data_IF_350195353245
#
_entry.id   IF_350195353245
#
_cell.length_a   1.000
_cell.length_b   1.000
_cell.length_c   1.000
_cell.angle_alpha   90.00
_cell.angle_beta   90.00
_cell.angle_gamma   90.00
#
_symmetry.space_group_name_H-M   'P 1'
#
loop_
_entity.id
_entity.type
_entity.pdbx_description
1 polymer ?
#
# COMPACT_ATOMS: atom_id res chain seq x y z
N UNK A 1 1.92 -6.73 -7.56
CA UNK A 1 0.51 -6.79 -6.99
C UNK A 1 -0.43 -5.57 -6.77
N UNK A 2 -1.39 -4.98 -7.41
CA UNK A 2 -2.01 -3.67 -6.66
C UNK A 2 -2.72 -3.53 -5.69
N UNK A 3 -2.16 -3.07 -4.30
CA UNK A 3 -2.59 -2.39 -3.31
C UNK A 3 -4.04 -1.75 -3.06
N UNK A 4 -4.67 -1.84 -2.26
CA UNK A 4 -6.63 -1.45 -2.05
C UNK A 4 -6.34 -0.29 -2.64
N UNK A 5 -5.41 1.14 -2.48
CA UNK A 5 -5.31 2.57 -3.42
C UNK A 5 -4.69 2.77 -4.22
N UNK A 6 -4.20 1.30 -4.84
CA UNK A 6 -3.41 1.52 -6.62
C UNK A 6 -2.27 1.59 -6.65
N UNK A 7 -0.91 1.05 -5.35
CA UNK A 7 -0.08 1.47 -5.48
C UNK A 7 0.53 -0.06 -6.36
N UNK A 8 1.58 -0.18 -6.59
CA UNK A 8 1.96 -1.84 -7.10
C UNK A 8 2.77 -1.71 -5.86
N UNK A 9 2.69 -3.03 -4.93
CA UNK A 9 3.45 -3.71 -4.03
C UNK A 9 4.76 -4.29 -4.70
N UNK A 10 4.99 -4.39 -5.67
CA UNK A 10 5.82 -4.77 -6.62
C UNK A 10 7.28 -4.06 -7.22
N UNK A 11 6.78 -2.57 -6.76
CA UNK A 11 7.48 -1.43 -6.66
C UNK A 11 8.19 -0.99 -4.95
N UNK A 12 7.31 -1.40 -4.03
CA UNK A 12 7.68 -1.09 -2.91
C UNK A 12 8.52 -1.66 -2.39
N UNK A 13 9.80 -0.80 -1.60
CA UNK A 13 10.72 -1.33 -1.30
C UNK A 13 10.67 -1.93 0.04
N UNK A 14 10.02 -1.99 1.03
CA UNK A 14 9.20 -2.85 2.50
C UNK A 14 8.85 -3.97 1.78
N UNK A 15 8.46 -4.28 0.58
CA UNK A 15 7.81 -5.33 0.43
C UNK A 15 8.95 -5.94 -0.29
N UNK A 16 10.03 -5.89 -1.25
CA UNK A 16 10.53 -6.39 -1.97
C UNK A 16 12.18 -6.52 -1.03
N UNK A 17 12.20 -5.82 0.10
CA UNK A 17 13.52 -6.01 1.14
C UNK A 17 13.05 -7.37 1.87
N UNK A 18 11.74 -7.52 2.32
CA UNK A 18 10.88 -8.53 2.82
C UNK A 18 11.45 -9.80 2.18
N UNK A 19 10.44 -9.61 0.51
CA UNK A 19 10.55 -10.65 -0.31
C UNK A 19 12.66 -11.17 -0.29
N UNK A 20 13.12 -10.38 -0.26
CA UNK A 20 14.39 -10.82 -0.95
C UNK A 20 15.28 -11.44 0.82
N UNK A 21 14.69 -11.00 1.42
CA UNK A 21 14.82 -10.90 3.00
C UNK A 21 16.35 -10.54 3.23
N UNK A 22 16.75 -9.40 2.87
CA UNK A 22 17.43 -8.12 2.68
C UNK A 22 17.57 -7.49 3.77
N UNK A 23 18.63 -7.75 4.65
CA UNK A 23 18.89 -6.58 6.31
C UNK A 23 19.24 -5.49 5.54
N UNK A 24 20.40 -5.13 4.49
CA UNK A 24 20.93 -3.62 4.32
C UNK A 24 19.98 -3.11 3.52
N UNK A 25 18.51 -3.38 2.98
CA UNK A 25 17.98 -3.18 2.27
C UNK A 25 16.58 -2.50 2.97
N UNK A 26 16.60 -3.21 4.34
CA UNK A 26 15.41 -2.92 5.27
C UNK A 26 16.19 -1.55 6.05
N UNK A 27 17.48 -1.80 6.44
CA UNK A 27 18.07 -0.33 6.92
C UNK A 27 18.13 0.50 5.80
N UNK A 28 17.89 0.52 4.83
CA UNK A 28 17.71 1.54 4.19
C UNK A 28 16.53 2.49 3.82
N UNK A 29 15.25 1.44 3.63
CA UNK A 29 14.03 1.91 4.17
C UNK A 29 13.97 2.62 5.18
N UNK A 30 14.55 1.87 6.19
CA UNK A 30 14.24 2.58 7.70
C UNK A 30 15.02 3.75 7.61
N UNK A 31 16.28 3.82 7.65
CA UNK A 31 16.64 5.77 7.33
C UNK A 31 15.64 6.22 6.23
N UNK A 32 15.06 5.96 5.16
CA UNK A 32 14.22 6.42 4.17
C UNK A 32 13.09 7.36 4.20
N UNK A 33 12.70 6.29 5.21
CA UNK A 33 11.11 6.49 5.83
C UNK A 33 11.27 6.86 7.38
N UNK A 34 12.26 6.79 7.73
CA UNK A 34 12.37 7.90 9.17
C UNK A 34 12.45 8.91 9.03
N UNK A 35 12.83 9.65 7.90
CA UNK A 35 12.80 10.89 7.60
C UNK A 35 12.35 11.80 6.81
N UNK A 36 11.18 10.70 6.02
CA UNK A 36 10.36 11.47 5.38
C UNK A 36 8.85 11.18 6.06
N UNK A 37 8.95 10.73 7.19
CA UNK A 37 7.97 10.57 7.92
C UNK A 37 7.94 11.06 8.96
N UNK A 38 9.10 11.38 9.69
CA UNK A 38 9.64 12.23 11.01
C UNK A 38 9.13 10.77 11.87
N UNK A 39 9.53 9.86 11.53
CA UNK A 39 9.45 8.80 12.75
C UNK A 39 10.45 8.04 12.66
N UNK A 40 10.93 7.36 13.98
CA UNK A 40 11.85 6.21 14.20
C UNK A 40 11.74 4.92 13.62
N UNK A 41 12.02 4.53 12.72
CA UNK A 41 11.68 2.93 12.32
C UNK A 41 13.54 2.17 12.40
N UNK A 42 13.27 1.06 12.88
CA UNK A 42 14.31 0.35 12.95
C UNK A 42 13.86 -0.86 11.57
N UNK A 43 15.29 -1.19 10.86
CA UNK A 43 15.38 -2.48 9.89
C UNK A 43 14.25 -3.11 10.18
N UNK A 44 14.01 -3.92 11.58
CA UNK A 44 12.97 -4.99 11.83
C UNK A 44 11.26 -4.63 11.69
N UNK A 45 11.12 -3.22 11.64
CA UNK A 45 10.19 -2.55 11.27
C UNK A 45 9.81 -2.65 9.64
N UNK A 46 10.87 -3.43 8.67
CA UNK A 46 10.83 -3.19 7.82
C UNK A 46 10.17 -5.07 7.15
N UNK A 47 9.21 -4.88 7.65
CA UNK A 47 8.40 -6.30 7.19
C UNK A 47 7.26 -6.54 6.52
N UNK A 48 6.98 -6.60 5.68
CA UNK A 48 5.76 -6.30 4.71
C UNK A 48 5.27 -7.91 3.74
N UNK A 49 4.13 -8.49 4.29
CA UNK A 49 3.44 -9.72 3.61
C UNK A 49 2.76 -9.15 2.10
N UNK A 50 2.85 -7.74 1.93
CA UNK A 50 1.75 -7.13 1.15
C UNK A 50 0.17 -6.35 1.33
N UNK A 51 -0.11 -5.58 0.82
CA UNK A 51 -1.56 -4.50 1.14
C UNK A 51 -2.19 -5.41 0.91
N UNK A 52 -2.21 -6.24 0.19
CA UNK A 52 -3.97 -7.34 0.12
C UNK A 52 -3.29 -8.48 0.98
N UNK A 53 -2.23 -8.37 1.73
CA UNK A 53 -2.34 -9.57 2.98
C UNK A 53 -3.33 -8.96 4.11
N UNK A 54 -4.29 -10.45 4.54
CA UNK A 54 -5.25 -10.35 5.08
C UNK A 54 -4.50 -10.03 7.15
N UNK A 55 -3.03 -11.68 6.76
CA UNK A 55 -2.82 -11.92 7.89
C UNK A 55 -1.19 -11.54 7.53
N UNK A 56 -0.68 -11.73 8.75
CA UNK A 56 1.06 -11.54 8.73
C UNK A 56 1.52 -10.18 9.10
N UNK A 57 2.63 -9.95 8.46
CA UNK A 57 3.64 -8.51 8.69
C UNK A 57 3.15 -7.49 7.66
N UNK A 58 2.99 -6.03 8.39
CA UNK A 58 2.95 -4.85 7.48
C UNK A 58 4.00 -4.33 8.56
N UNK A 59 4.76 -3.07 7.66
CA UNK A 59 5.15 -2.14 8.37
C UNK A 59 4.34 -1.12 9.24
N UNK A 60 4.80 -0.29 9.69
CA UNK A 60 4.05 1.00 10.72
C UNK A 60 3.16 1.66 9.87
N UNK A 61 3.04 2.03 9.09
CA UNK A 61 2.34 2.76 7.65
C UNK A 61 1.28 2.15 7.52
N UNK A 62 1.57 1.04 7.24
CA UNK A 62 0.06 0.06 6.88
C UNK A 62 -0.69 -0.35 7.11
N UNK A 63 -0.41 0.01 9.48
CA UNK A 63 -1.31 -0.76 9.89
C UNK A 63 -1.93 0.19 10.43
N UNK A 64 -1.64 2.05 10.23
CA UNK A 64 -2.31 3.06 10.80
C UNK A 64 -3.25 3.60 8.69
N UNK A 65 -3.41 2.73 8.05
CA UNK A 65 -3.53 2.91 6.58
C UNK A 65 -5.05 3.28 6.88
N UNK A 66 -5.92 4.51 6.37
CA UNK A 66 -7.50 4.10 6.72
C UNK A 66 -8.28 3.24 5.67
N UNK A 67 -7.55 3.76 4.24
CA UNK A 67 -7.93 2.75 2.81
C UNK A 67 -7.73 1.55 3.13
N UNK A 68 -6.50 0.79 3.66
CA UNK A 68 -6.34 -0.16 3.75
C UNK A 68 -7.26 -1.02 4.98
N UNK A 69 -7.61 -0.31 6.27
CA UNK A 69 -8.06 -0.63 7.26
C UNK A 69 -9.95 -0.62 6.33
N UNK A 70 -10.69 -0.11 5.52
CA UNK A 70 -11.34 0.26 5.20
C UNK A 70 -11.66 -0.89 4.28
N UNK A 71 -10.82 -1.05 3.66
CA UNK A 71 -11.00 -2.42 2.38
C UNK A 71 -10.60 -3.63 2.95
N UNK A 72 -9.90 -3.91 4.13
CA UNK A 72 -9.77 -5.17 4.81
C UNK A 72 -11.63 -5.45 5.42
N UNK A 73 -11.99 -4.52 5.86
CA UNK A 73 -13.34 -4.29 6.73
C UNK A 73 -14.43 -4.69 5.82
N UNK A 74 -14.35 -4.05 4.54
CA UNK A 74 -15.27 -4.50 3.66
C UNK A 74 -15.05 -5.66 2.85
N UNK A 75 -14.14 -6.63 2.85
CA UNK A 75 -13.79 -7.60 2.09
C UNK A 75 -13.53 -7.47 0.50
N UNK A 76 -12.96 -6.04 0.22
CA UNK A 76 -12.58 -5.72 -0.88
C UNK A 76 -11.75 -6.03 -1.43
N UNK A 77 -11.23 -6.31 -3.23
CA UNK A 77 -10.17 -6.73 -4.09
C UNK A 77 -9.73 -5.76 -3.87
N UNK A 78 -9.44 -4.44 -4.44
CA UNK A 78 -9.27 -3.59 -3.98
C UNK A 78 -9.92 -2.11 -4.26
N UNK A 79 -10.02 -0.99 -4.48
CA UNK A 79 -10.97 -0.04 -4.30
C UNK A 79 -11.45 0.55 -5.67
N UNK A 80 -10.98 -0.45 -6.65
CA UNK A 80 -11.24 -0.54 -8.33
C UNK A 80 -12.77 -0.92 -8.20
N UNK A 81 -13.09 -2.40 -6.84
CA UNK A 81 -14.40 -2.81 -7.12
C UNK A 81 -15.19 -1.83 -6.20
N UNK A 82 -14.76 -1.25 -5.87
CA UNK A 82 -16.04 -0.11 -4.80
C UNK A 82 -17.15 0.38 -5.77
N UNK A 83 -18.41 0.13 -5.36
CA UNK A 83 -19.16 0.52 -5.87
C UNK A 83 -19.21 2.23 -5.48
N UNK A 84 -18.95 2.62 -4.25
CA UNK A 84 -18.76 4.00 -4.19
C UNK A 84 -17.00 4.96 -4.65
N UNK A 85 -16.03 4.15 -5.60
CA UNK A 85 -15.90 4.80 -5.99
C UNK A 85 -16.15 5.97 -6.90
N UNK A 86 -15.68 6.71 -7.15
CA UNK A 86 -14.14 7.20 -6.05
C UNK A 86 -14.83 8.12 -4.62
N UNK A 87 -14.67 7.40 -3.70
CA UNK A 87 -14.64 7.87 -2.23
C UNK A 87 -14.11 8.65 -1.60
N UNK A 88 -14.09 10.14 -1.03
CA UNK A 88 -13.65 10.80 -0.41
C UNK A 88 -12.15 10.36 0.09
N UNK A 89 -12.23 8.86 0.85
CA UNK A 89 -10.64 9.21 1.86
C UNK A 89 -9.91 8.27 0.37
N UNK A 90 -10.25 7.84 -0.36
CA UNK A 90 -9.15 7.22 -1.65
C UNK A 90 -9.02 8.30 -2.09
N UNK A 91 -9.79 9.64 -2.42
CA UNK A 91 -9.40 10.71 -3.64
C UNK A 91 -8.27 11.72 -2.93
N UNK A 92 -8.90 11.89 -1.62
CA UNK A 92 -7.52 12.26 -1.15
C UNK A 92 -6.17 11.93 -1.20
N UNK A 93 -5.98 10.92 -0.63
CA UNK A 93 -4.89 10.36 -1.78
C UNK A 93 -4.42 10.23 -3.32
N UNK A 94 -5.17 9.57 -3.66
CA UNK A 94 -5.03 9.52 -5.50
C UNK A 94 -4.43 10.85 -5.80
N UNK A 95 -5.02 11.97 -5.33
CA UNK A 95 -4.20 13.11 -5.37
C UNK A 95 -2.58 13.87 -5.54
N UNK A 96 -2.17 12.86 -4.78
CA UNK A 96 -0.67 13.20 -4.34
C UNK A 96 -0.05 12.21 -5.01
N UNK A 97 -0.64 10.97 -5.60
CA UNK A 97 -0.29 9.67 -5.78
C UNK A 97 -0.94 9.36 -7.40
N UNK A 98 -0.67 10.15 -8.25
CA UNK A 98 -1.94 9.99 -10.07
C UNK A 98 -1.43 8.79 -10.11
N UNK A 99 -0.23 8.30 -10.15
CA UNK A 99 -0.04 6.93 -11.14
C UNK A 99 -0.87 5.79 -10.14
N UNK A 100 -0.94 5.90 -9.30
CA UNK A 100 -2.21 5.20 -8.65
C UNK A 100 -3.43 4.81 -8.86
N UNK A 101 -3.90 6.31 -9.01
CA UNK A 101 -5.38 6.53 -9.50
C UNK A 101 -5.72 6.12 -11.26
N UNK A 102 -4.39 6.18 -11.96
CA UNK A 102 -4.43 5.09 -13.36
C UNK A 102 -4.49 3.71 -13.14
N UNK A 103 -3.98 3.47 -12.67
CA UNK A 103 -3.90 1.79 -12.12
C UNK A 103 -5.58 1.71 -11.75
N UNK A 104 -6.37 2.22 -10.82
CA UNK A 104 -7.24 1.68 -10.14
C UNK A 104 -8.39 2.06 -11.37
N UNK A 105 -8.10 3.17 -12.14
CA UNK A 105 -9.28 3.46 -13.46
C UNK A 105 -9.42 2.35 -14.35
N UNK A 106 -7.90 1.93 -15.11
CA UNK A 106 -7.79 0.75 -15.84
C UNK A 106 -8.10 -0.35 -15.01
N UNK A 107 -8.15 -0.68 -14.28
CA UNK A 107 -8.90 -2.03 -13.69
C UNK A 107 -10.21 -2.17 -13.64
N UNK A 108 -10.74 -0.89 -13.49
CA UNK A 108 -12.71 -0.47 -12.99
C UNK A 108 -12.91 -0.36 -14.37
N UNK A 109 -12.28 0.16 -15.60
CA UNK A 109 -12.54 0.16 -17.08
C UNK A 109 -12.81 -1.45 -17.19
N UNK A 110 -11.75 -2.26 -17.13
CA UNK A 110 -11.91 -4.08 -17.54
C UNK A 110 -12.98 -4.58 -16.64
N UNK A 111 -13.76 -4.37 -15.40
CA UNK A 111 -14.88 -4.68 -15.04
C UNK A 111 -16.01 -4.47 -15.49
N UNK A 112 -16.03 -3.00 -16.17
CA UNK A 112 -17.05 -3.09 -17.14
C UNK A 112 -17.46 -3.16 -18.54
N UNK A 113 -16.53 -4.19 -18.88
CA UNK A 113 -16.12 -4.02 -20.19
C UNK A 113 -16.69 -5.80 -20.42
#
# INVERSE_FOLDING_TARGET
MIAYCGLNCYECLAFLATRENDDNQRSEVARLWSGQFQMRLQPDDINCDGCLSRTGRSVPHCKSCEIRACALKNNMINCAHCEQYLCETLNQFIKTVPEARQRLDEIRITLNA
#
